data_IF_308447422123
#
_entry.id   IF_308447422123
#
_cell.length_a   1.000
_cell.length_b   1.000
_cell.length_c   1.000
_cell.angle_alpha   90.00
_cell.angle_beta   90.00
_cell.angle_gamma   90.00
#
_symmetry.space_group_name_H-M   'P 1'
#
loop_
_entity.id
_entity.type
_entity.pdbx_description
1 polymer ?
#
# COMPACT_ATOMS: atom_id res chain seq x y z
N UNK A 1 29.84 -11.32 1.48
CA UNK A 1 28.44 -11.71 1.58
C UNK A 1 27.56 -11.08 1.17
N UNK A 2 27.13 -11.94 0.10
CA UNK A 2 26.19 -11.30 -1.36
C UNK A 2 24.96 -10.43 -0.45
N UNK A 3 24.59 -9.35 -0.43
CA UNK A 3 23.02 -8.87 0.02
C UNK A 3 22.74 -8.21 -1.46
N UNK A 4 21.91 -8.95 -1.63
CA UNK A 4 20.91 -8.49 -2.73
C UNK A 4 19.89 -9.22 -2.78
N UNK A 5 19.55 -9.16 -1.61
CA UNK A 5 18.06 -10.02 -1.56
C UNK A 5 17.17 -9.05 -1.79
N UNK A 6 17.18 -8.57 -2.62
CA UNK A 6 16.20 -6.76 -3.56
C UNK A 6 14.39 -7.57 -3.20
N UNK A 7 13.77 -7.02 -2.31
CA UNK A 7 12.24 -6.95 -2.58
C UNK A 7 12.19 -6.65 -4.00
N UNK A 8 11.96 -7.87 -5.07
CA UNK A 8 11.50 -7.69 -6.23
C UNK A 8 10.01 -8.23 -6.14
N UNK A 9 8.95 -7.10 -6.62
CA UNK A 9 7.68 -7.53 -7.30
C UNK A 9 7.95 -8.53 -8.64
N UNK A 10 8.32 -9.94 -8.66
CA UNK A 10 8.80 -10.37 -9.55
C UNK A 10 7.41 -10.37 -10.46
N UNK A 11 6.48 -9.99 -10.56
CA UNK A 11 5.57 -9.58 -10.97
C UNK A 11 4.63 -8.56 -11.76
N UNK A 12 5.50 -7.26 -10.85
CA UNK A 12 5.19 -6.15 -11.52
C UNK A 12 5.83 -6.12 -13.27
N UNK A 13 4.93 -5.60 -13.88
CA UNK A 13 4.88 -5.81 -15.45
C UNK A 13 5.83 -4.67 -15.90
N UNK A 14 6.98 -5.52 -16.73
CA UNK A 14 8.13 -4.11 -17.49
C UNK A 14 7.09 -3.21 -17.81
N UNK A 15 7.52 -1.86 -17.59
CA UNK A 15 6.55 -0.33 -17.54
C UNK A 15 6.62 0.05 -18.58
N UNK A 16 5.87 -0.84 -19.62
CA UNK A 16 4.76 -0.67 -20.82
C UNK A 16 3.55 -2.08 -21.21
N UNK A 17 3.29 -2.98 -19.57
CA UNK A 17 2.16 -3.46 -19.19
C UNK A 17 1.01 -1.98 -19.91
N UNK A 18 -0.19 -2.30 -20.96
CA UNK A 18 -1.28 -1.54 -20.71
C UNK A 18 -1.60 -1.68 -19.37
N UNK A 19 -1.64 0.11 -19.24
CA UNK A 19 -2.80 0.41 -17.79
C UNK A 19 -4.08 -0.25 -18.28
N UNK A 20 -4.33 -1.17 -17.62
CA UNK A 20 -5.34 -2.00 -17.43
C UNK A 20 -6.68 -1.23 -17.28
N UNK A 21 -7.39 -1.21 -18.82
CA UNK A 21 -8.50 0.02 -18.84
C UNK A 21 -9.18 -0.41 -17.78
N UNK A 22 -10.32 0.49 -16.88
CA UNK A 22 -10.46 0.43 -16.17
C UNK A 22 -11.79 -0.14 -16.06
N UNK A 23 -12.28 -0.83 -17.21
CA UNK A 23 -13.45 -1.56 -17.78
C UNK A 23 -12.80 -3.05 -17.20
N UNK A 24 -11.49 -3.60 -18.15
CA UNK A 24 -11.08 -4.60 -17.29
C UNK A 24 -10.68 -5.06 -16.18
N UNK A 25 -10.54 -4.01 -15.29
CA UNK A 25 -10.68 -4.55 -13.62
C UNK A 25 -11.89 -5.16 -13.13
N UNK A 26 -12.92 -4.49 -13.78
CA UNK A 26 -14.48 -4.33 -13.45
C UNK A 26 -14.96 -5.52 -14.12
N UNK A 27 -14.65 -6.31 -13.88
CA UNK A 27 -15.39 -7.83 -14.46
C UNK A 27 -16.56 -8.23 -12.82
N UNK A 28 -17.63 -8.98 -13.69
CA UNK A 28 -18.71 -9.42 -12.83
C UNK A 28 -17.80 -10.08 -11.53
N UNK A 29 -16.60 -10.68 -11.77
CA UNK A 29 -16.30 -11.67 -10.78
C UNK A 29 -14.98 -10.99 -9.82
N UNK A 30 -14.44 -9.64 -9.96
CA UNK A 30 -13.93 -8.72 -8.95
C UNK A 30 -15.22 -7.93 -8.69
N UNK A 31 -16.12 -7.46 -9.03
CA UNK A 31 -17.30 -6.49 -8.54
C UNK A 31 -17.67 -8.02 -7.24
N UNK A 32 -18.03 -9.04 -7.83
CA UNK A 32 -18.94 -9.82 -6.65
C UNK A 32 -17.75 -10.10 -5.46
N UNK A 33 -16.86 -10.52 -5.65
CA UNK A 33 -15.52 -10.48 -5.02
C UNK A 33 -15.14 -9.34 -3.63
N UNK A 34 -15.21 -7.78 -4.71
CA UNK A 34 -15.26 -6.71 -3.45
C UNK A 34 -16.65 -6.33 -3.22
N UNK A 35 -17.82 -6.75 -3.22
CA UNK A 35 -19.17 -6.94 -2.56
C UNK A 35 -19.07 -7.57 -1.30
N UNK A 36 -18.28 -9.47 -1.52
CA UNK A 36 -18.18 -9.67 0.14
C UNK A 36 -16.99 -9.16 0.90
N UNK A 37 -15.89 -8.91 0.25
CA UNK A 37 -15.35 -7.90 0.91
C UNK A 37 -15.39 -6.62 2.17
N UNK A 38 -16.33 -5.86 1.04
CA UNK A 38 -17.00 -5.17 1.72
C UNK A 38 -17.77 -5.02 3.43
N UNK A 39 -18.57 -6.09 2.46
CA UNK A 39 -19.81 -6.41 3.61
C UNK A 39 -19.19 -7.26 4.67
N UNK A 40 -17.79 -7.42 4.58
CA UNK A 40 -16.59 -8.64 6.02
C UNK A 40 -16.19 -7.92 6.68
N UNK A 41 -16.30 -6.97 5.84
CA UNK A 41 -14.62 -5.90 6.69
C UNK A 41 -15.39 -4.40 7.76
N UNK A 42 -15.46 -4.79 8.77
CA UNK A 42 -15.73 -3.86 10.14
C UNK A 42 -14.53 -2.68 10.18
N UNK A 43 -14.52 -1.47 9.15
CA UNK A 43 -13.58 -0.58 9.56
C UNK A 43 -13.42 0.31 10.92
N UNK A 44 -12.86 0.17 11.68
CA UNK A 44 -12.67 1.13 12.99
C UNK A 44 -11.90 2.60 12.18
N UNK A 45 -13.02 3.41 12.52
CA UNK A 45 -12.78 5.23 12.17
C UNK A 45 -12.14 5.22 13.55
N UNK A 46 -10.90 5.81 13.36
CA UNK A 46 -9.64 6.47 14.59
C UNK A 46 -9.79 7.94 14.00
N UNK A 47 -10.19 8.72 12.72
CA UNK A 47 -11.12 9.66 12.92
C UNK A 47 -11.99 10.24 11.56
N UNK A 48 -12.73 10.75 11.91
CA UNK A 48 -14.22 11.02 10.67
C UNK A 48 -13.30 11.60 9.36
N UNK A 49 -13.95 11.48 8.39
CA UNK A 49 -13.50 11.61 6.99
C UNK A 49 -13.85 13.44 7.34
N UNK A 50 -12.33 14.35 6.34
CA UNK A 50 -12.18 16.07 6.73
C UNK A 50 -12.77 16.15 5.35
N UNK A 51 -13.82 16.87 5.20
CA UNK A 51 -14.58 18.12 4.02
C UNK A 51 -13.10 18.43 3.14
N UNK A 52 -13.49 18.72 1.61
CA UNK A 52 -12.62 18.69 0.57
C UNK A 52 -11.37 18.43 0.73
N UNK A 53 -11.07 17.21 1.60
CA UNK A 53 -9.88 16.67 1.58
C UNK A 53 -9.67 15.23 0.52
N UNK A 54 -8.31 15.08 0.04
CA UNK A 54 -7.97 13.99 -0.75
C UNK A 54 -7.74 12.55 0.04
N UNK A 55 -8.26 11.75 -0.57
CA UNK A 55 -8.10 10.34 0.07
C UNK A 55 -6.95 9.76 -0.20
N UNK A 56 -5.36 9.81 0.90
CA UNK A 56 -4.73 8.94 0.74
C UNK A 56 -4.26 8.07 1.06
N UNK A 57 -3.88 6.77 0.65
CA UNK A 57 -4.10 5.33 1.02
C UNK A 57 -2.12 4.99 0.88
N UNK A 58 -1.41 4.43 1.95
CA UNK A 58 -0.05 3.84 1.97
C UNK A 58 -0.14 2.89 2.99
N UNK A 59 1.03 2.15 2.10
CA UNK A 59 1.10 0.63 2.77
C UNK A 59 1.90 0.96 3.37
N UNK A 60 2.52 -0.27 4.22
CA UNK A 60 3.57 -0.21 5.61
C UNK A 60 5.16 -0.90 5.37
N UNK A 61 5.06 -2.04 4.90
CA UNK A 61 6.35 -2.85 4.51
C UNK A 61 6.83 -1.91 3.11
N UNK A 62 8.39 -1.47 3.28
CA UNK A 62 8.81 -1.02 2.45
C UNK A 62 8.05 0.15 1.70
N UNK A 63 7.49 1.18 2.24
CA UNK A 63 6.58 2.11 2.08
C UNK A 63 7.16 3.30 2.76
N UNK A 64 6.32 2.95 4.43
CA UNK A 64 7.09 4.43 5.33
C UNK A 64 8.14 3.23 6.38
N UNK A 65 7.89 2.01 6.41
CA UNK A 65 9.15 1.43 7.23
C UNK A 65 10.35 0.11 6.71
N UNK A 66 11.64 -0.14 7.22
CA UNK A 66 12.11 -1.09 6.50
C UNK A 66 11.82 -2.06 7.96
N UNK A 67 10.83 -3.15 7.05
CA UNK A 67 10.33 -4.32 8.04
C UNK A 67 11.18 -5.51 7.82
N UNK A 68 12.88 -5.59 6.88
CA UNK A 68 13.32 -6.78 7.22
C UNK A 68 14.62 -5.93 8.30
N UNK A 69 15.11 -5.30 8.00
CA UNK A 69 16.19 -5.17 9.51
C UNK A 69 15.94 -5.27 10.34
N UNK A 70 16.67 -5.82 11.41
CA UNK A 70 16.44 -6.00 12.82
C UNK A 70 17.01 -4.29 13.79
N UNK A 71 16.52 -3.40 14.78
CA UNK A 71 16.73 -2.41 14.64
C UNK A 71 16.59 -2.70 16.02
N UNK A 72 17.30 -1.35 17.01
CA UNK A 72 17.19 -1.62 18.26
C UNK A 72 15.97 -0.43 18.33
N UNK A 73 15.31 0.17 17.71
CA UNK A 73 13.60 1.06 17.61
C UNK A 73 13.57 1.18 16.77
N UNK A 74 11.74 1.40 16.36
CA UNK A 74 11.33 1.79 15.64
C UNK A 74 11.30 3.06 14.85
N UNK A 75 12.09 3.97 15.44
CA UNK A 75 12.86 5.21 15.18
C UNK A 75 13.42 5.02 13.58
N UNK A 76 14.65 3.85 14.12
CA UNK A 76 15.70 3.81 13.36
C UNK A 76 15.29 2.78 11.93
N UNK A 77 13.81 2.34 11.98
CA UNK A 77 13.10 1.64 11.00
C UNK A 77 12.34 2.99 10.07
N UNK A 78 12.19 4.03 10.09
CA UNK A 78 11.71 4.75 9.20
C UNK A 78 12.21 5.44 7.91
N UNK A 79 11.39 5.62 7.11
CA UNK A 79 11.77 6.31 5.78
C UNK A 79 11.92 7.65 6.26
N UNK A 80 13.21 8.01 5.67
CA UNK A 80 13.37 9.40 5.66
C UNK A 80 12.54 10.31 5.27
N UNK A 81 12.52 11.20 6.09
CA UNK A 81 11.35 12.18 6.32
C UNK A 81 9.87 12.16 6.22
N UNK A 82 9.67 10.88 6.54
CA UNK A 82 8.40 10.19 7.16
C UNK A 82 7.54 11.38 7.75
N UNK A 83 8.30 11.96 8.65
CA UNK A 83 7.03 12.79 9.89
C UNK A 83 7.05 13.91 8.85
N UNK A 84 7.64 14.79 8.13
CA UNK A 84 7.63 16.31 7.24
C UNK A 84 6.73 15.72 5.69
N UNK A 85 6.73 14.57 5.77
CA UNK A 85 5.60 13.95 4.61
C UNK A 85 3.84 13.95 4.92
N UNK A 86 3.98 13.98 6.30
CA UNK A 86 3.22 13.56 7.14
C UNK A 86 2.30 14.89 7.56
N UNK A 87 2.78 15.78 7.77
CA UNK A 87 2.36 17.11 7.96
C UNK A 87 1.17 17.79 7.18
#
# INVERSE_FOLDING_TARGET
>A
MSLTDSVVDDFAGTAAAPTADGDELRTPLHLQRLEKAVAATHVQLLHPPREGKKLLVLDLDYTLFDCKTLAGSMDDLKRPFLNEFME
#
